data_IF_112981616098
#
_entry.id   IF_112981616098
#
_cell.length_a   1.000
_cell.length_b   1.000
_cell.length_c   1.000
_cell.angle_alpha   90.00
_cell.angle_beta   90.00
_cell.angle_gamma   90.00
#
_symmetry.space_group_name_H-M   'P 1'
#
loop_
_entity.id
_entity.type
_entity.pdbx_description
1 polymer ?
#
# COMPACT_ATOMS: atom_id res chain seq x y z
N UNK A 1 -8.86 3.50 7.60
CA UNK A 1 -10.17 3.15 7.83
C UNK A 1 -10.66 2.18 6.51
N UNK A 2 -11.12 1.00 7.08
CA UNK A 2 -11.80 -0.30 7.01
C UNK A 2 -12.92 0.13 5.89
N UNK A 3 -12.50 -0.13 4.47
CA UNK A 3 -13.75 -0.49 3.36
C UNK A 3 -14.09 -1.71 3.08
N UNK A 4 -15.71 -1.88 3.05
CA UNK A 4 -15.93 -3.04 2.49
C UNK A 4 -16.14 -3.46 0.86
N UNK A 5 -16.11 -4.74 0.51
CA UNK A 5 -15.87 -4.81 -0.58
C UNK A 5 -16.93 -3.98 -1.31
N UNK A 6 -18.46 -4.03 -0.92
CA UNK A 6 -19.60 -3.30 -1.66
C UNK A 6 -18.84 -1.52 -2.11
N UNK A 7 -18.99 -1.25 -0.50
CA UNK A 7 -18.09 0.09 -0.52
C UNK A 7 -17.06 0.55 -1.52
N UNK A 8 -15.90 -0.44 -1.20
CA UNK A 8 -14.89 -0.20 -2.72
C UNK A 8 -15.04 -0.14 -4.08
N UNK A 9 -15.95 -1.42 -4.30
CA UNK A 9 -16.57 -1.28 -5.50
C UNK A 9 -16.84 0.18 -6.29
N UNK A 10 -17.75 0.65 -5.29
CA UNK A 10 -18.97 1.80 -5.41
C UNK A 10 -17.56 3.44 -5.83
N UNK A 11 -16.30 2.94 -4.96
CA UNK A 11 -15.56 4.24 -4.51
C UNK A 11 -14.52 3.74 -6.00
N UNK A 12 -14.61 3.08 -6.19
CA UNK A 12 -13.51 2.86 -7.04
C UNK A 12 -13.81 2.82 -8.52
N UNK A 13 -15.27 2.58 -8.70
CA UNK A 13 -15.62 3.02 -10.02
C UNK A 13 -15.68 1.26 -10.95
N UNK A 14 -14.87 -0.18 -10.04
CA UNK A 14 -15.03 -1.14 -10.23
C UNK A 14 -16.03 -2.25 -10.31
N UNK A 15 -16.24 -2.82 -11.52
CA UNK A 15 -16.62 -4.13 -10.94
C UNK A 15 -16.43 -5.23 -10.72
N UNK A 16 -16.78 -6.17 -10.45
CA UNK A 16 -16.76 -7.29 -9.54
C UNK A 16 -15.58 -8.40 -10.52
N UNK A 17 -15.68 -7.83 -11.54
CA UNK A 17 -14.92 -9.30 -12.51
C UNK A 17 -13.79 -8.62 -12.35
N UNK A 18 -13.66 -7.04 -13.08
CA UNK A 18 -12.87 -6.57 -12.58
C UNK A 18 -11.69 -6.18 -11.06
N UNK A 19 -12.47 -6.71 -9.95
CA UNK A 19 -12.07 -6.68 -8.80
C UNK A 19 -10.87 -8.09 -8.70
N UNK A 20 -11.86 -9.09 -8.95
CA UNK A 20 -11.50 -10.55 -8.97
C UNK A 20 -10.24 -10.61 -9.97
N UNK A 21 -9.84 -10.16 -11.09
CA UNK A 21 -8.91 -10.57 -11.26
C UNK A 21 -7.65 -9.40 -11.16
N UNK A 22 -8.03 -8.12 -10.45
CA UNK A 22 -6.93 -7.59 -9.86
C UNK A 22 -6.47 -8.07 -8.54
N UNK A 23 -7.63 -8.73 -7.54
CA UNK A 23 -7.03 -9.91 -6.78
C UNK A 23 -6.29 -11.05 -6.99
N UNK A 24 -6.52 -11.31 -8.00
CA UNK A 24 -5.58 -12.73 -9.02
C UNK A 24 -4.35 -12.42 -8.95
N UNK A 25 -4.38 -11.73 -9.63
CA UNK A 25 -3.03 -10.72 -9.83
C UNK A 25 -2.21 -10.24 -8.99
N UNK A 26 -2.63 -10.22 -8.04
CA UNK A 26 -2.40 -9.75 -6.59
C UNK A 26 -1.75 -7.69 -6.82
N UNK A 27 -2.04 -7.27 -7.82
CA UNK A 27 -2.29 -5.84 -7.54
C UNK A 27 -3.22 -5.04 -6.35
N UNK A 28 -4.24 -5.97 -6.01
CA UNK A 28 -4.89 -5.49 -4.89
C UNK A 28 -4.52 -6.36 -3.27
N UNK A 29 -4.04 -6.15 -2.61
CA UNK A 29 -3.66 -7.23 -1.56
C UNK A 29 -4.99 -6.67 -0.28
N UNK A 30 -6.12 -6.58 -0.26
CA UNK A 30 -6.60 -6.36 0.82
C UNK A 30 -6.31 -7.26 1.90
N UNK A 31 -6.74 -7.07 2.76
CA UNK A 31 -6.68 -7.80 4.18
C UNK A 31 -8.02 -8.68 4.22
N UNK A 32 -7.98 -10.16 3.96
CA UNK A 32 -8.39 -10.99 3.90
C UNK A 32 -8.92 -11.14 5.88
N UNK A 33 -10.40 -11.04 5.88
CA UNK A 33 -11.17 -11.33 7.21
C UNK A 33 -11.78 -12.60 6.98
N UNK A 34 -12.11 -13.16 7.92
CA UNK A 34 -13.36 -14.21 8.24
C UNK A 34 -14.22 -14.68 7.18
N UNK A 35 -14.38 -13.33 6.83
CA UNK A 35 -16.30 -13.47 6.07
C UNK A 35 -15.94 -12.67 5.20
N UNK A 36 -15.26 -11.76 4.76
CA UNK A 36 -15.02 -11.05 3.83
C UNK A 36 -13.38 -10.40 3.76
N UNK A 37 -13.38 -10.08 2.32
CA UNK A 37 -12.09 -8.79 2.03
C UNK A 37 -12.27 -7.23 2.56
N UNK A 38 -11.13 -7.28 3.53
CA UNK A 38 -11.28 -5.34 4.06
C UNK A 38 -10.39 -4.98 3.37
N UNK A 39 -10.92 -3.86 2.48
CA UNK A 39 -9.88 -3.00 1.62
C UNK A 39 -9.68 -1.70 2.82
N UNK A 40 -8.57 -1.40 2.25
CA UNK A 40 -8.09 0.13 3.12
C UNK A 40 -8.03 1.52 2.07
N UNK A 41 -7.57 2.94 2.32
CA UNK A 41 -7.68 3.68 1.92
C UNK A 41 -6.23 3.41 0.97
N UNK A 42 -5.21 2.98 1.28
CA UNK A 42 -4.30 2.62 0.42
C UNK A 42 -4.85 1.89 -0.71
N UNK A 43 -5.26 0.74 -0.85
CA UNK A 43 -6.00 0.01 -1.90
C UNK A 43 -6.81 0.33 -2.99
N UNK A 44 -7.64 1.58 -2.04
CA UNK A 44 -8.63 2.50 -3.20
C UNK A 44 -7.46 3.35 -3.54
N UNK A 45 -6.64 3.93 -3.48
CA UNK A 45 -5.72 5.13 -3.87
C UNK A 45 -4.98 4.23 -5.74
N UNK A 46 -4.71 2.97 -5.02
CA UNK A 46 -3.89 2.17 -5.84
C UNK A 46 -4.30 1.56 -7.16
N UNK A 47 -6.34 1.38 -7.02
CA UNK A 47 -7.51 1.19 -7.69
C UNK A 47 -7.54 2.36 -8.72
N UNK A 48 -7.31 3.32 -8.24
CA UNK A 48 -7.46 4.93 -8.96
C UNK A 48 -6.29 5.09 -9.36
N UNK A 49 -5.30 4.43 -9.21
CA UNK A 49 -3.66 4.46 -9.92
C UNK A 49 -4.05 3.62 -10.93
N UNK A 50 -4.30 2.51 -11.51
CA UNK A 50 -4.27 1.24 -11.77
C UNK A 50 -5.35 2.04 -13.15
N UNK A 51 -6.39 2.62 -12.58
CA UNK A 51 -7.52 2.75 -13.70
C UNK A 51 -6.77 4.25 -14.55
N UNK A 52 -5.89 5.28 -13.52
CA UNK A 52 -5.28 6.15 -14.88
C UNK A 52 -4.12 5.39 -15.43
N UNK A 53 -3.06 4.69 -14.96
CA UNK A 53 -2.53 3.71 -16.13
C UNK A 53 -2.81 3.32 -17.46
N UNK A 54 -3.99 2.20 -17.16
CA UNK A 54 -4.65 1.76 -18.29
C UNK A 54 -5.21 2.70 -18.91
N UNK A 55 -6.34 3.59 -18.34
CA UNK A 55 -7.53 4.27 -19.49
C UNK A 55 -6.45 5.91 -19.79
N UNK A 56 -6.00 6.60 -19.19
CA UNK A 56 -5.21 7.45 -19.87
C UNK A 56 -3.51 7.72 -19.99
N UNK A 57 -2.74 6.52 -19.89
CA UNK A 57 -1.72 6.39 -20.22
C UNK A 57 -1.50 4.77 -21.08
N UNK A 58 -2.24 4.35 -21.35
CA UNK A 58 -2.55 3.01 -22.20
C UNK A 58 -2.06 1.76 -21.94
N UNK A 59 -1.47 1.98 -20.66
CA UNK A 59 -0.54 0.44 -19.99
C UNK A 59 -0.85 -0.92 -20.29
N UNK A 60 -0.49 -1.79 -20.47
CA UNK A 60 -1.03 -3.06 -20.61
C UNK A 60 -1.00 -3.66 -19.39
N UNK A 61 -1.68 -4.64 -19.22
CA UNK A 61 -2.09 -5.61 -17.28
C UNK A 61 -0.35 -5.93 -17.49
N UNK A 62 0.08 -6.50 -18.29
CA UNK A 62 1.72 -6.67 -18.10
C UNK A 62 2.55 -5.41 -17.60
N UNK A 63 2.31 -4.16 -18.23
CA UNK A 63 3.33 -2.95 -17.76
C UNK A 63 2.64 -2.66 -16.02
N UNK A 64 1.19 -2.48 -16.03
CA UNK A 64 0.67 -2.29 -14.78
C UNK A 64 1.47 -3.12 -13.50
N UNK A 65 1.49 -4.54 -13.71
CA UNK A 65 2.38 -5.35 -12.36
C UNK A 65 3.93 -4.77 -12.17
N UNK A 66 4.52 -4.45 -13.68
CA UNK A 66 5.69 -4.36 -13.18
C UNK A 66 5.58 -2.57 -12.62
N UNK A 67 5.15 -1.77 -13.29
CA UNK A 67 4.65 -0.35 -12.73
C UNK A 67 3.91 -0.68 -10.84
N UNK A 68 3.83 -1.31 -10.69
CA UNK A 68 2.85 -1.55 -8.98
C UNK A 68 4.09 -1.99 -8.44
N UNK A 69 4.90 -3.44 -8.82
CA UNK A 69 5.98 -3.52 -7.90
C UNK A 69 7.00 -2.28 -7.63
N UNK A 70 7.74 -1.78 -8.98
CA UNK A 70 8.21 -0.41 -8.59
C UNK A 70 7.88 0.20 -7.37
N UNK A 71 6.59 1.20 -7.13
CA UNK A 71 5.62 1.53 -6.38
C UNK A 71 6.21 1.00 -4.96
N UNK A 72 6.00 -0.15 -5.11
CA UNK A 72 6.16 -0.84 -3.73
C UNK A 72 7.53 -0.97 -3.43
N UNK A 73 8.59 -1.16 -4.57
CA UNK A 73 9.92 -1.06 -3.72
C UNK A 73 9.92 0.18 -3.34
N UNK A 74 9.82 1.33 -4.10
CA UNK A 74 10.15 2.36 -3.71
C UNK A 74 9.39 2.77 -2.39
N UNK A 75 8.28 2.56 -1.96
CA UNK A 75 7.55 2.38 -0.42
C UNK A 75 7.96 1.63 0.33
N UNK A 76 8.91 0.48 -0.10
CA UNK A 76 9.46 -0.19 1.14
C UNK A 76 10.60 0.54 1.37
N UNK A 77 11.34 0.98 0.99
CA UNK A 77 12.97 2.17 0.95
C UNK A 77 12.57 3.04 1.55
N UNK A 78 11.00 3.69 1.27
CA UNK A 78 10.59 4.96 2.49
C UNK A 78 10.69 4.60 3.71
N UNK A 79 10.03 3.64 4.10
CA UNK A 79 9.27 2.55 5.22
C UNK A 79 10.98 2.35 6.04
N UNK A 80 11.84 2.07 5.27
CA UNK A 80 12.74 1.11 5.60
C UNK A 80 13.99 2.65 6.41
N UNK A 81 13.94 3.81 5.76
CA UNK A 81 14.81 4.98 6.00
C UNK A 81 13.67 5.48 7.19
N UNK A 82 12.54 5.68 6.99
CA UNK A 82 11.93 6.58 7.93
C UNK A 82 12.30 5.73 9.31
N UNK A 83 11.65 4.32 9.59
CA UNK A 83 11.88 3.28 10.85
C UNK A 83 14.02 3.91 11.18
N UNK A 84 14.63 3.69 10.28
CA UNK A 84 16.10 3.79 10.66
C UNK A 84 16.57 5.28 11.38
N UNK A 85 15.66 6.20 10.99
CA UNK A 85 15.79 7.82 11.60
C UNK A 85 14.77 7.98 12.87
N UNK A 86 13.85 7.11 12.94
CA UNK A 86 13.16 6.95 14.19
C UNK A 86 14.29 5.98 15.36
N UNK A 87 14.62 4.87 15.11
CA UNK A 87 15.52 4.24 16.10
C UNK A 87 16.42 5.09 16.29
N UNK A 88 17.25 6.25 15.63
CA UNK A 88 18.48 6.77 15.57
C UNK A 88 17.82 8.02 16.73
N UNK A 89 16.76 8.60 16.93
CA UNK A 89 16.24 9.34 17.52
C UNK A 89 16.05 8.67 19.16
N UNK A 90 15.68 7.38 18.99
CA UNK A 90 14.93 6.89 20.01
C UNK A 90 16.13 6.48 20.98
N UNK A 91 17.11 7.10 20.26
CA UNK A 91 18.75 6.61 21.93
C UNK A 91 19.25 8.25 22.24
N UNK A 92 18.47 8.11 23.02
CA UNK A 92 19.01 9.75 23.84
C UNK A 92 20.02 9.71 24.86
N UNK A 93 21.03 9.58 24.56
CA UNK A 93 22.51 9.60 25.78
C UNK A 93 22.07 9.50 26.70
N UNK A 94 21.84 8.08 27.29
CA UNK A 94 22.77 7.88 28.56
C UNK A 94 24.36 7.65 28.85
N UNK A 95 24.51 8.51 29.13
CA UNK A 95 26.17 9.14 29.14
C UNK A 95 26.12 10.52 30.51
N UNK A 96 25.31 10.76 30.99
CA UNK A 96 25.39 11.44 31.85
C UNK A 96 25.02 10.90 33.41
N UNK A 97 25.92 10.17 34.16
CA UNK A 97 25.48 9.43 35.48
C UNK A 97 27.08 9.26 35.99
N UNK A 98 27.91 9.31 35.48
CA UNK A 98 28.94 9.27 36.13
C UNK A 98 30.47 10.10 36.57
N UNK A 99 29.62 11.35 36.77
CA UNK A 99 30.58 12.44 37.48
C UNK A 99 30.00 13.19 38.73
N UNK A 100 28.95 12.32 39.51
CA UNK A 100 28.97 12.46 41.01
C UNK A 100 29.16 11.90 41.53
N UNK A 101 30.71 11.80 42.14
CA UNK A 101 31.10 11.03 43.86
C UNK A 101 32.03 12.21 44.13
#
# INVERSE_FOLDING_TARGET
MIISKVEFLVRSDLDQQTLDVWLAEEWLMPRLAADEPQFSEADLARAQLIHELKRDLGVNDEGVGVILGLLDQVHGLRRALADVLRTSRAHPASDDEADRS
#
